data_IF_672674606426
#
_entry.id   IF_672674606426
#
_cell.length_a   1.000
_cell.length_b   1.000
_cell.length_c   1.000
_cell.angle_alpha   90.00
_cell.angle_beta   90.00
_cell.angle_gamma   90.00
#
_symmetry.space_group_name_H-M   'P 1'
#
loop_
_entity.id
_entity.type
_entity.pdbx_description
1 polymer ?
#
# COMPACT_ATOMS: atom_id res chain seq x y z
N UNK A 1 -11.12 -10.97 -16.71
CA UNK A 1 -10.06 -9.98 -16.45
C UNK A 1 -11.04 -9.27 -15.63
N UNK A 2 -10.12 -8.59 -13.85
CA UNK A 2 -9.91 -7.34 -13.06
C UNK A 2 -9.85 -6.26 -13.87
N UNK A 3 -10.66 -5.22 -13.74
CA UNK A 3 -10.86 -3.97 -14.06
C UNK A 3 -9.50 -3.10 -13.29
N UNK A 4 -8.51 -2.65 -13.51
CA UNK A 4 -7.64 -1.81 -12.62
C UNK A 4 -8.88 -0.66 -12.19
N UNK A 5 -8.50 -0.27 -10.86
CA UNK A 5 -8.81 1.14 -10.43
C UNK A 5 -7.93 2.35 -11.47
N UNK A 6 -8.93 3.20 -11.45
CA UNK A 6 -8.50 4.25 -11.94
C UNK A 6 -7.42 5.05 -10.84
N UNK A 7 -6.73 6.25 -11.81
CA UNK A 7 -6.22 7.09 -10.99
C UNK A 7 -6.53 7.91 -9.59
N UNK A 8 -7.67 8.63 -10.04
CA UNK A 8 -8.22 9.37 -9.59
C UNK A 8 -9.23 8.70 -8.28
N UNK A 9 -9.60 7.25 -9.19
CA UNK A 9 -10.24 6.90 -7.66
C UNK A 9 -9.69 6.78 -6.70
N UNK A 10 -8.27 5.78 -6.93
CA UNK A 10 -7.09 5.51 -5.96
C UNK A 10 -6.63 6.71 -4.83
N UNK A 11 -7.06 8.12 -5.69
CA UNK A 11 -6.59 9.12 -4.54
C UNK A 11 -7.39 9.65 -4.02
N UNK A 12 -9.02 8.91 -4.61
CA UNK A 12 -9.70 9.72 -3.59
C UNK A 12 -9.84 8.28 -2.05
N UNK A 13 -9.52 7.08 -2.41
CA UNK A 13 -9.35 5.98 -1.71
C UNK A 13 -8.16 6.61 -0.61
N UNK A 14 -6.72 6.76 -1.05
CA UNK A 14 -6.47 7.52 -0.32
C UNK A 14 -6.07 9.27 0.49
N UNK A 15 -7.12 9.61 -0.03
CA UNK A 15 -7.68 10.95 0.88
C UNK A 15 -8.65 10.43 1.91
N UNK A 16 -9.55 9.26 1.90
CA UNK A 16 -10.35 9.23 2.65
C UNK A 16 -9.40 9.04 3.80
N UNK A 17 -8.77 7.84 3.19
CA UNK A 17 -7.45 7.11 4.26
C UNK A 17 -6.80 8.30 5.52
N UNK A 18 -6.26 9.26 4.62
CA UNK A 18 -5.70 10.44 5.50
C UNK A 18 -6.50 11.08 6.44
N UNK A 19 -7.98 11.58 6.02
CA UNK A 19 -8.86 12.00 6.86
C UNK A 19 -8.55 11.44 8.45
N UNK A 20 -8.38 9.91 8.16
CA UNK A 20 -8.75 8.87 9.27
C UNK A 20 -7.24 8.95 10.02
N UNK A 21 -6.26 9.10 9.84
CA UNK A 21 -5.40 9.69 10.11
C UNK A 21 -4.99 10.50 11.05
N UNK A 22 -4.33 10.34 12.09
CA UNK A 22 -3.83 11.54 12.87
C UNK A 22 -2.44 11.39 13.77
N UNK A 23 -2.23 12.82 14.52
CA UNK A 23 -1.08 12.72 14.86
C UNK A 23 0.25 11.67 14.17
N UNK A 24 0.72 10.74 15.14
CA UNK A 24 2.22 10.38 14.93
C UNK A 24 1.90 9.20 13.25
N UNK A 25 0.60 8.62 13.56
CA UNK A 25 -0.09 7.87 12.55
C UNK A 25 0.37 8.83 10.86
N UNK A 26 -0.24 9.36 11.10
CA UNK A 26 -0.38 10.86 9.85
C UNK A 26 0.94 11.06 9.27
N UNK A 27 1.91 11.20 10.75
CA UNK A 27 3.55 11.71 9.88
C UNK A 27 4.33 10.58 10.15
N UNK A 28 3.40 9.47 9.96
CA UNK A 28 4.47 8.53 9.46
C UNK A 28 4.21 8.22 7.99
N UNK A 29 2.70 7.91 7.85
CA UNK A 29 2.11 8.10 6.31
C UNK A 29 2.86 9.25 5.57
N UNK A 30 2.41 10.44 6.10
CA UNK A 30 3.48 11.37 5.25
C UNK A 30 5.00 11.31 5.03
N UNK A 31 6.11 10.63 5.79
CA UNK A 31 7.52 10.25 5.78
C UNK A 31 7.30 9.05 4.04
N UNK A 32 6.23 8.39 4.40
CA UNK A 32 6.37 7.00 3.39
C UNK A 32 6.06 6.82 2.28
N UNK A 33 4.61 7.69 1.88
CA UNK A 33 3.84 7.90 1.08
C UNK A 33 4.63 8.13 -0.73
N UNK A 34 4.57 7.46 -1.44
CA UNK A 34 4.85 8.12 -2.92
C UNK A 34 3.96 8.10 -3.95
N UNK A 35 4.19 8.98 -5.14
CA UNK A 35 3.51 9.50 -5.84
C UNK A 35 3.00 7.60 -6.36
N UNK A 36 1.74 7.52 -6.56
CA UNK A 36 1.20 6.18 -7.17
C UNK A 36 1.89 5.97 -8.15
N UNK A 37 2.04 4.72 -8.33
CA UNK A 37 3.41 4.03 -9.89
C UNK A 37 2.87 2.50 -9.31
N UNK A 38 2.55 1.99 -10.95
CA UNK A 38 2.37 0.86 -11.29
C UNK A 38 3.57 -0.12 -11.05
N UNK A 39 3.29 -1.02 -9.99
CA UNK A 39 4.45 -2.60 -9.61
C UNK A 39 4.41 -3.82 -10.55
N UNK A 40 5.07 -4.34 -10.82
CA UNK A 40 4.48 -5.53 -11.49
C UNK A 40 4.76 -6.31 -10.02
N UNK A 41 3.50 -7.56 -10.91
CA UNK A 41 3.15 -8.77 -9.85
C UNK A 41 3.20 -10.13 -10.77
N UNK A 42 3.79 -10.83 -10.72
CA UNK A 42 3.64 -11.91 -11.74
C UNK A 42 3.10 -13.06 -11.74
N UNK A 43 2.16 -12.98 -10.81
CA UNK A 43 1.03 -13.88 -10.31
C UNK A 43 -0.39 -13.45 -10.76
N UNK A 44 -0.92 -12.75 -10.69
CA UNK A 44 -2.17 -12.33 -11.30
C UNK A 44 -2.01 -10.08 -11.41
N UNK A 45 -1.33 -9.87 -10.90
CA UNK A 45 -1.19 -8.31 -10.83
C UNK A 45 -0.52 -7.81 -12.70
N UNK A 46 -0.22 -9.17 -13.70
CA UNK A 46 0.84 -8.06 -14.57
C UNK A 46 -0.40 -8.19 -15.72
N UNK A 47 -1.95 -8.95 -15.95
CA UNK A 47 -2.58 -8.67 -16.14
C UNK A 47 -3.46 -7.39 -16.69
N UNK A 48 -3.37 -6.81 -15.48
CA UNK A 48 -4.22 -5.29 -15.41
C UNK A 48 -3.30 -4.42 -15.55
N UNK A 49 -1.43 -4.27 -15.77
CA UNK A 49 -0.80 -3.73 -16.20
C UNK A 49 0.24 -3.21 -14.87
N UNK A 50 0.33 -3.70 -13.54
CA UNK A 50 0.72 -3.76 -11.95
C UNK A 50 -0.59 -3.77 -11.19
N UNK A 51 0.11 -3.71 -9.94
CA UNK A 51 -0.85 -2.83 -8.56
C UNK A 51 -0.31 -1.23 -8.70
N UNK A 52 -1.15 -0.32 -7.90
CA UNK A 52 -0.81 0.49 -7.66
C UNK A 52 0.35 0.72 -6.05
N UNK A 53 1.31 0.79 -6.43
CA UNK A 53 2.35 1.13 -4.97
C UNK A 53 2.08 2.14 -4.71
N UNK A 54 1.67 2.90 -3.58
CA UNK A 54 1.55 4.01 -2.57
C UNK A 54 1.89 4.31 -1.62
N UNK A 55 2.94 3.40 -1.07
CA UNK A 55 4.29 3.95 -0.31
C UNK A 55 5.34 3.01 -0.31
N UNK A 56 6.17 3.92 -0.04
CA UNK A 56 7.55 2.48 0.52
C UNK A 56 8.18 3.24 2.26
N UNK A 57 9.03 1.66 2.65
CA UNK A 57 9.50 1.98 3.66
C UNK A 57 10.52 0.74 4.00
N UNK A 58 12.04 0.96 3.74
CA UNK A 58 12.83 -0.08 4.05
C UNK A 58 12.93 -1.17 2.66
N UNK A 59 12.39 -2.52 2.96
CA UNK A 59 11.86 -3.42 1.97
C UNK A 59 10.67 -3.66 1.79
N UNK A 60 9.93 -2.70 2.49
CA UNK A 60 8.47 -3.02 2.30
C UNK A 60 7.70 -1.78 0.99
N UNK A 61 6.68 -2.40 0.57
CA UNK A 61 5.65 -1.89 -0.36
C UNK A 61 4.14 -1.90 0.35
N UNK A 62 3.20 -0.97 -0.01
CA UNK A 62 2.01 -0.83 0.41
C UNK A 62 1.65 -0.57 -1.09
N UNK A 63 0.72 -1.63 -1.28
CA UNK A 63 -0.04 -1.76 -2.88
C UNK A 63 -1.72 -1.58 -2.31
N UNK A 64 -2.39 -1.44 -3.53
CA UNK A 64 -3.51 -1.34 -3.81
C UNK A 64 -4.01 -2.29 -4.81
N UNK A 65 -4.98 -4.06 -3.92
CA UNK A 65 -5.03 -4.79 -4.67
C UNK A 65 -6.56 -4.84 -5.48
N UNK A 66 -6.70 -4.27 -6.45
CA UNK A 66 -7.60 -3.81 -7.58
C UNK A 66 -8.71 -5.22 -7.80
N UNK A 67 -7.99 -6.19 -7.69
CA UNK A 67 -8.64 -7.62 -8.19
C UNK A 67 -9.46 -7.85 -6.56
N UNK A 68 -9.54 -7.47 -5.51
CA UNK A 68 -9.84 -7.88 -4.14
C UNK A 68 -10.32 -6.29 -3.65
N UNK A 69 -10.02 -5.34 -4.13
CA UNK A 69 -10.61 -3.68 -3.20
C UNK A 69 -10.46 -3.71 -2.25
N UNK A 70 -8.41 -3.76 -1.62
CA UNK A 70 -8.13 -3.90 -0.91
C UNK A 70 -6.39 -2.88 -0.47
N UNK A 71 -6.25 -2.67 0.70
CA UNK A 71 -4.55 -2.39 0.35
C UNK A 71 -4.14 -3.15 0.99
N UNK A 72 -2.66 -3.51 0.43
CA UNK A 72 -2.02 -4.65 1.13
C UNK A 72 -0.42 -4.37 1.37
N UNK A 73 0.64 -5.22 2.06
CA UNK A 73 1.72 -4.95 2.16
C UNK A 73 2.71 -6.38 1.95
N UNK A 74 3.86 -5.77 0.88
CA UNK A 74 4.85 -6.86 0.89
C UNK A 74 5.88 -6.57 0.64
N UNK A 75 6.58 -7.59 0.90
CA UNK A 75 8.36 -6.81 0.71
C UNK A 75 8.46 -7.17 -0.90
N UNK A 76 9.69 -6.24 -0.74
CA UNK A 76 10.33 -6.19 -2.09
C UNK A 76 12.19 -6.31 -2.12
N UNK A 77 12.57 -7.16 -3.11
CA UNK A 77 14.38 -7.27 -3.53
C UNK A 77 14.20 -6.16 -4.49
N UNK A 78 13.24 -5.82 -5.72
CA UNK A 78 13.80 -5.09 -6.96
C UNK A 78 12.41 -3.76 -6.53
N UNK A 79 13.23 -2.70 -6.54
CA UNK A 79 11.92 -1.46 -6.60
C UNK A 79 11.69 -1.68 -7.72
N UNK A 80 10.24 -1.58 -7.73
CA UNK A 80 9.09 -1.86 -8.73
C UNK A 80 8.57 -3.08 -9.08
N UNK A 81 8.72 -3.92 -8.73
CA UNK A 81 8.59 -5.37 -8.39
C UNK A 81 7.70 -6.01 -6.72
N UNK A 82 6.50 -6.30 -6.74
CA UNK A 82 6.09 -7.03 -5.83
C UNK A 82 6.36 -8.52 -5.00
N UNK A 83 6.90 -8.90 -4.31
CA UNK A 83 7.29 -10.08 -4.47
C UNK A 83 6.84 -10.96 -3.83
N UNK A 84 5.51 -10.67 -2.81
CA UNK A 84 4.56 -11.56 -2.59
C UNK A 84 2.73 -11.17 -2.73
N UNK A 85 1.99 -11.74 -3.56
CA UNK A 85 1.09 -11.27 -3.79
C UNK A 85 0.25 -11.47 -2.29
N UNK A 86 -0.93 -10.41 -2.43
CA UNK A 86 -1.29 -10.28 -0.75
C UNK A 86 -3.09 -10.01 -0.90
N UNK A 87 -3.93 -10.35 -0.61
CA UNK A 87 -5.57 -10.11 -1.02
C UNK A 87 -5.72 -9.80 -0.12
N UNK A 88 -5.51 -9.09 0.93
CA UNK A 88 -6.51 -8.24 2.17
C UNK A 88 -7.43 -7.48 1.79
N UNK A 89 -8.57 -7.07 2.01
CA UNK A 89 -9.70 -6.03 2.18
C UNK A 89 -9.31 -4.73 2.76
N UNK A 90 -8.18 -4.41 3.17
CA UNK A 90 -7.87 -3.32 4.37
C UNK A 90 -7.72 -2.29 3.13
N UNK A 91 -8.47 -1.28 4.18
CA UNK A 91 -8.70 -0.02 4.41
C UNK A 91 -7.14 0.79 4.67
N UNK A 92 -6.48 1.74 3.80
CA UNK A 92 -5.23 1.98 3.76
C UNK A 92 -4.77 2.60 5.02
N UNK A 93 -5.88 3.22 5.69
CA UNK A 93 -5.46 3.74 7.36
C UNK A 93 -5.17 2.96 8.04
N UNK A 94 -5.60 1.73 8.35
CA UNK A 94 -5.78 0.79 8.56
C UNK A 94 -4.46 -0.27 8.60
N UNK A 95 -3.77 -0.35 7.71
CA UNK A 95 -2.52 -0.75 7.17
C UNK A 95 -1.61 -0.06 7.84
N UNK A 96 -1.46 1.24 7.65
CA UNK A 96 -0.50 2.24 8.15
C UNK A 96 -0.63 2.11 9.52
N UNK A 97 -1.33 2.25 10.16
CA UNK A 97 -1.84 2.26 11.61
C UNK A 97 -1.16 0.74 12.32
N UNK A 98 -1.31 -0.45 11.44
CA UNK A 98 -0.68 -1.48 12.04
C UNK A 98 0.67 -1.60 11.80
N UNK A 99 1.05 -1.18 10.54
CA UNK A 99 3.01 -0.87 10.05
C UNK A 99 3.12 -0.02 11.48
N UNK A 100 2.87 0.84 11.57
CA UNK A 100 3.23 1.90 12.76
C UNK A 100 3.62 1.46 13.97
N UNK A 101 2.54 1.11 14.30
CA UNK A 101 2.49 0.08 16.13
C UNK A 101 3.50 -1.42 15.72
N UNK A 102 3.45 -1.84 14.68
CA UNK A 102 4.33 -2.85 14.95
C UNK A 102 5.65 -2.27 15.26
N UNK A 103 6.19 -1.48 14.38
CA UNK A 103 7.26 -0.37 14.26
C UNK A 103 7.51 0.01 16.06
N UNK A 104 6.44 0.94 16.34
CA UNK A 104 6.63 1.61 17.15
C UNK A 104 6.79 0.46 19.06
N UNK A 105 6.20 -0.55 18.49
CA UNK A 105 6.44 -1.63 19.67
C UNK A 105 8.34 -2.30 20.22
N UNK A 106 8.62 -2.58 18.08
CA UNK A 106 9.53 -2.69 18.42
C UNK A 106 10.93 -1.97 18.81
N UNK A 107 10.50 -0.65 18.17
CA UNK A 107 11.35 0.23 18.97
C UNK A 107 11.56 0.67 20.98
N UNK A 108 10.47 0.24 21.80
CA UNK A 108 10.22 0.31 23.03
C UNK A 108 11.60 -0.81 23.62
N UNK A 109 11.96 -1.85 22.94
CA UNK A 109 13.11 -2.71 23.63
C UNK A 109 14.55 -2.17 23.83
#
# INVERSE_FOLDING_TARGET
>A
MWIPISLTELKECISHAELKLDGESLNFWNLIKIPPQKWKEKEYGNDGGGFWAVAVFGNTVIFYNDIEDGFNISSYAVYGQISEYASEQAELNWVVERIYNSLKQNAQL
#
